data_IF_996973020927
#
_entry.id   IF_996973020927
#
_cell.length_a   1.000
_cell.length_b   1.000
_cell.length_c   1.000
_cell.angle_alpha   90.00
_cell.angle_beta   90.00
_cell.angle_gamma   90.00
#
_symmetry.space_group_name_H-M   'P 1'
#
loop_
_entity.id
_entity.type
_entity.pdbx_description
1 polymer ?
#
# COMPACT_ATOMS: atom_id res chain seq x y z
N UNK A 1 -13.78 -11.28 -15.86
CA UNK A 1 -12.89 -10.09 -15.31
C UNK A 1 -13.49 -9.06 -14.51
N UNK A 2 -13.02 -9.53 -13.55
CA UNK A 2 -13.29 -8.15 -12.40
C UNK A 2 -12.42 -6.87 -13.09
N UNK A 3 -13.34 -5.89 -12.43
CA UNK A 3 -12.95 -4.07 -12.77
C UNK A 3 -11.32 -4.14 -12.27
N UNK A 4 -11.22 -4.51 -11.15
CA UNK A 4 -9.37 -4.94 -10.54
C UNK A 4 -8.64 -5.67 -11.65
N UNK A 5 -9.20 -6.57 -12.39
CA UNK A 5 -8.14 -7.14 -13.80
C UNK A 5 -8.31 -6.28 -14.99
N UNK A 6 -9.35 -5.72 -15.07
CA UNK A 6 -9.65 -4.76 -16.36
C UNK A 6 -8.59 -3.45 -16.28
N UNK A 7 -8.63 -3.06 -15.20
CA UNK A 7 -7.74 -1.70 -15.04
C UNK A 7 -6.29 -2.47 -15.25
N UNK A 8 -5.64 -3.34 -14.44
CA UNK A 8 -4.01 -3.48 -14.59
C UNK A 8 -4.20 -4.33 -15.26
N UNK A 9 -4.86 -5.31 -16.09
CA UNK A 9 -4.44 -5.45 -17.90
C UNK A 9 -3.88 -4.40 -18.91
N UNK A 10 -4.39 -3.34 -18.13
CA UNK A 10 -4.66 -1.90 -19.22
C UNK A 10 -3.29 -1.16 -19.02
N UNK A 11 -3.05 -0.76 -17.65
CA UNK A 11 -2.27 0.01 -16.77
C UNK A 11 -1.02 -0.99 -16.82
N UNK A 12 0.06 -0.23 -16.80
CA UNK A 12 1.65 -0.84 -16.79
C UNK A 12 2.09 -0.22 -15.94
N UNK A 13 1.38 -1.26 -14.17
CA UNK A 13 1.65 -1.00 -12.79
C UNK A 13 3.04 -1.03 -12.94
N UNK A 14 3.85 -1.51 -13.83
CA UNK A 14 5.33 -1.57 -13.94
C UNK A 14 6.14 0.05 -13.76
N UNK A 15 5.84 0.89 -13.99
CA UNK A 15 6.09 2.27 -14.18
C UNK A 15 6.18 2.96 -12.89
N UNK A 16 4.72 2.78 -12.38
CA UNK A 16 4.04 3.15 -11.61
C UNK A 16 5.52 4.23 -10.25
N UNK A 17 6.11 3.03 -9.48
CA UNK A 17 7.19 3.02 -8.66
C UNK A 17 8.52 3.98 -9.19
N UNK A 18 8.79 3.92 -10.89
CA UNK A 18 9.77 4.42 -11.26
C UNK A 18 9.68 5.93 -11.57
N UNK A 19 8.82 6.25 -11.74
CA UNK A 19 8.24 7.94 -11.44
C UNK A 19 8.67 8.56 -10.32
N UNK A 20 9.64 9.96 -10.51
CA UNK A 20 10.07 10.91 -9.43
C UNK A 20 8.79 10.62 -8.00
N UNK A 21 7.46 10.92 -8.17
CA UNK A 21 7.19 10.44 -6.96
C UNK A 21 6.81 9.04 -6.68
N UNK A 22 6.53 8.08 -7.32
CA UNK A 22 6.30 6.73 -7.33
C UNK A 22 7.89 6.18 -6.43
N UNK A 23 9.14 7.10 -6.81
CA UNK A 23 10.39 7.34 -6.33
C UNK A 23 10.00 7.46 -4.81
N UNK A 24 9.44 8.21 -4.38
CA UNK A 24 9.87 8.79 -2.67
C UNK A 24 9.03 7.93 -2.04
N UNK A 25 7.71 7.59 -2.44
CA UNK A 25 6.68 6.08 -2.13
C UNK A 25 7.71 4.94 -1.62
N UNK A 26 8.11 4.79 -2.96
CA UNK A 26 8.74 3.04 -2.46
C UNK A 26 9.74 3.55 -1.44
N UNK A 27 11.24 4.61 -2.21
CA UNK A 27 12.42 4.51 -0.66
C UNK A 27 11.70 4.77 1.13
N UNK A 28 11.21 5.96 1.21
CA UNK A 28 10.36 5.65 2.37
C UNK A 28 10.00 4.45 2.59
N UNK A 29 8.59 3.62 2.00
CA UNK A 29 7.78 2.43 2.53
C UNK A 29 9.27 1.55 2.94
N UNK A 30 10.14 1.56 2.17
CA UNK A 30 11.38 0.50 2.05
C UNK A 30 12.14 0.86 3.70
N UNK A 31 12.59 2.44 3.65
CA UNK A 31 12.90 2.46 4.78
C UNK A 31 12.70 2.22 6.09
N UNK A 32 10.86 2.63 5.93
CA UNK A 32 10.08 1.76 7.59
C UNK A 32 9.99 0.15 7.28
N UNK A 33 9.96 -0.11 6.36
CA UNK A 33 10.25 -1.95 6.17
C UNK A 33 11.66 -2.03 6.92
N UNK A 34 12.74 -1.73 6.77
CA UNK A 34 14.27 -1.89 7.17
C UNK A 34 14.19 -1.81 8.13
N UNK A 35 13.48 -0.95 8.95
CA UNK A 35 13.37 -0.48 10.58
C UNK A 35 12.70 -1.64 11.53
N UNK A 36 12.52 -2.65 10.68
CA UNK A 36 11.99 -3.67 11.45
C UNK A 36 12.44 -5.30 10.99
N UNK A 37 13.12 -5.34 10.49
CA UNK A 37 14.17 -6.13 9.45
C UNK A 37 15.58 -6.33 9.93
N UNK A 38 16.10 -7.62 10.46
CA UNK A 38 17.28 -7.78 10.04
C UNK A 38 18.35 -7.67 9.71
N UNK A 39 19.46 -7.42 10.02
CA UNK A 39 20.97 -7.44 9.54
C UNK A 39 21.79 -8.39 8.74
N UNK A 40 21.41 -9.48 9.47
CA UNK A 40 22.27 -10.49 9.38
C UNK A 40 21.37 -11.66 9.62
N UNK A 41 21.52 -12.79 8.66
CA UNK A 41 20.77 -13.88 8.52
C UNK A 41 19.61 -13.85 7.97
N UNK A 42 19.46 -12.49 7.10
CA UNK A 42 18.22 -12.21 6.09
C UNK A 42 17.13 -13.82 5.58
N UNK A 43 18.11 -14.52 5.18
CA UNK A 43 17.27 -15.69 4.42
C UNK A 43 16.82 -16.62 5.27
N UNK A 44 16.68 -16.44 6.60
CA UNK A 44 15.86 -17.03 8.05
C UNK A 44 14.58 -16.43 7.87
N UNK A 45 14.68 -14.82 7.65
CA UNK A 45 13.48 -14.05 7.75
C UNK A 45 13.09 -13.86 6.75
N UNK A 46 11.24 -14.58 6.83
CA UNK A 46 10.72 -14.66 5.80
C UNK A 46 8.98 -13.73 6.03
N UNK A 47 9.01 -13.27 4.58
CA UNK A 47 8.60 -11.83 3.93
C UNK A 47 6.91 -12.28 3.32
N UNK A 48 5.59 -12.02 3.76
CA UNK A 48 4.82 -11.92 2.60
C UNK A 48 4.63 -10.84 2.07
N UNK A 49 4.25 -10.60 0.55
CA UNK A 49 3.82 -9.73 0.30
C UNK A 49 2.79 -9.89 -0.50
N UNK A 50 1.55 -9.54 0.13
CA UNK A 50 0.36 -9.42 -0.39
C UNK A 50 -0.25 -8.44 -1.16
N UNK A 51 -1.03 -8.83 -2.43
CA UNK A 51 -1.13 -7.89 -3.40
C UNK A 51 0.10 -7.49 -3.96
N UNK A 52 1.38 -8.35 -4.30
CA UNK A 52 2.75 -7.67 -4.42
C UNK A 52 2.73 -7.46 -6.00
N UNK A 53 1.56 -6.94 -6.72
CA UNK A 53 1.43 -6.57 -8.05
C UNK A 53 2.45 -7.08 -9.05
N UNK A 54 3.14 -6.43 -10.06
CA UNK A 54 4.49 -6.26 -10.18
C UNK A 54 5.46 -6.74 -9.63
N UNK A 55 5.52 -7.07 -8.21
CA UNK A 55 6.47 -7.38 -7.78
C UNK A 55 7.85 -5.95 -7.03
N UNK A 56 7.72 -4.59 -7.20
CA UNK A 56 8.24 -4.37 -6.60
C UNK A 56 9.03 -4.36 -5.28
N UNK A 57 8.15 -4.55 -4.21
CA UNK A 57 8.79 -4.96 -3.11
C UNK A 57 9.37 -5.87 -2.99
N UNK A 58 8.70 -7.39 -3.39
CA UNK A 58 8.66 -8.73 -3.60
C UNK A 58 10.56 -8.70 -3.67
N UNK A 59 10.53 -8.37 -5.31
CA UNK A 59 12.06 -8.03 -6.14
C UNK A 59 13.01 -7.63 -5.44
N UNK A 60 12.75 -6.92 -4.55
CA UNK A 60 14.01 -5.95 -3.75
C UNK A 60 14.58 -6.19 -2.85
N UNK A 61 13.83 -7.02 -2.23
CA UNK A 61 13.94 -7.02 -0.49
C UNK A 61 14.69 -8.85 -1.05
N UNK A 62 14.05 -9.76 -2.10
CA UNK A 62 14.27 -10.84 -2.51
C UNK A 62 15.85 -10.93 -2.92
N UNK A 63 16.25 -9.50 -3.77
CA UNK A 63 18.08 -8.74 -4.05
C UNK A 63 18.65 -8.84 -2.69
N UNK A 64 18.05 -8.47 -1.71
CA UNK A 64 18.71 -8.17 -0.24
C UNK A 64 18.70 -9.42 0.14
N UNK A 65 17.97 -10.50 0.24
CA UNK A 65 18.61 -12.05 0.43
C UNK A 65 17.23 -12.27 1.65
N UNK A 66 16.35 -11.84 1.68
CA UNK A 66 15.45 -12.37 2.68
C UNK A 66 14.42 -13.24 1.10
N UNK A 67 13.54 -14.45 2.36
CA UNK A 67 12.83 -15.60 2.06
C UNK A 67 11.67 -14.80 1.92
N UNK A 68 11.06 -14.41 0.17
CA UNK A 68 9.95 -13.79 0.30
C UNK A 68 9.08 -14.81 -0.34
N UNK A 69 7.84 -14.52 -0.04
CA UNK A 69 6.66 -15.44 -0.72
C UNK A 69 5.45 -14.33 -1.19
N UNK A 70 5.36 -14.27 -2.89
CA UNK A 70 4.44 -12.81 -3.14
C UNK A 70 3.05 -13.34 -3.53
N UNK A 71 1.82 -12.99 -3.08
CA UNK A 71 1.00 -13.66 -3.48
C UNK A 71 -0.20 -12.30 -4.64
N UNK A 72 -0.58 -12.36 -5.61
CA UNK A 72 -0.90 -11.73 -6.54
C UNK A 72 -2.29 -12.27 -6.94
N UNK A 73 -3.79 -11.22 -7.05
CA UNK A 73 -4.62 -11.70 -7.94
C UNK A 73 -4.67 -11.48 -9.31
N UNK A 74 -3.85 -10.73 -9.78
CA UNK A 74 -4.31 -10.16 -10.70
C UNK A 74 -2.79 -11.03 -11.97
N UNK A 75 -3.23 -12.23 -12.77
CA UNK A 75 -2.84 -12.96 -13.48
C UNK A 75 -1.58 -12.35 -14.35
N UNK A 76 -1.88 -11.07 -14.84
CA UNK A 76 -0.71 -10.44 -15.78
C UNK A 76 -0.09 -9.70 -14.86
N UNK A 77 -0.19 -9.16 -13.20
CA UNK A 77 0.68 -8.45 -12.19
C UNK A 77 1.80 -9.92 -12.12
N UNK A 78 1.14 -11.23 -11.82
CA UNK A 78 1.73 -12.68 -11.34
C UNK A 78 2.76 -12.89 -11.92
N UNK A 79 2.46 -12.93 -13.70
CA UNK A 79 3.46 -13.29 -15.27
C UNK A 79 4.48 -12.51 -15.18
N UNK A 80 4.65 -11.06 -15.11
CA UNK A 80 5.75 -10.38 -14.85
C UNK A 80 6.32 -10.15 -13.89
N UNK A 81 5.96 -10.73 -12.80
CA UNK A 81 6.53 -10.57 -11.62
C UNK A 81 7.73 -11.92 -11.90
N UNK A 82 7.04 -13.16 -11.99
CA UNK A 82 7.78 -14.18 -12.31
C UNK A 82 8.87 -13.80 -13.41
N UNK A 83 8.27 -13.18 -14.42
CA UNK A 83 9.30 -13.15 -15.78
C UNK A 83 10.53 -12.37 -15.00
N UNK A 84 10.80 -12.02 -13.89
CA UNK A 84 11.98 -11.39 -13.54
C UNK A 84 12.82 -12.16 -13.33
N UNK A 85 12.70 -13.45 -12.75
CA UNK A 85 13.27 -14.85 -12.33
C UNK A 85 14.21 -14.62 -11.17
N UNK A 86 13.79 -13.68 -9.97
CA UNK A 86 14.07 -13.22 -8.87
C UNK A 86 13.93 -13.98 -7.66
N UNK A 87 14.25 -14.40 -6.34
CA UNK A 87 14.46 -15.65 -5.69
C UNK A 87 12.77 -15.28 -4.98
N UNK A 88 12.01 -15.35 -5.63
CA UNK A 88 10.68 -14.84 -4.73
C UNK A 88 9.72 -16.16 -5.54
N UNK A 89 9.00 -16.63 -4.47
CA UNK A 89 7.81 -17.70 -4.09
C UNK A 89 6.36 -16.99 -4.88
N UNK A 90 6.06 -17.15 -6.06
CA UNK A 90 5.10 -16.22 -6.50
C UNK A 90 3.85 -17.45 -6.44
N UNK A 91 2.58 -16.58 -6.09
CA UNK A 91 1.18 -17.89 -5.85
C UNK A 91 0.33 -16.71 -6.09
N UNK A 92 -0.78 -17.42 -7.20
CA UNK A 92 -2.33 -16.65 -7.64
C UNK A 92 -3.17 -16.48 -6.36
N UNK A 93 -3.53 -15.62 -5.87
CA UNK A 93 -4.70 -15.79 -4.63
C UNK A 93 -5.32 -14.06 -4.23
N UNK A 94 -6.17 -14.14 -3.33
CA UNK A 94 -6.65 -13.11 -2.96
C UNK A 94 -6.19 -13.07 -1.81
N UNK A 95 -5.99 -11.55 -1.31
CA UNK A 95 -6.08 -11.43 0.28
C UNK A 95 -7.28 -11.45 1.25
N UNK A 96 -8.50 -12.08 0.70
CA UNK A 96 -9.56 -12.38 1.19
C UNK A 96 -9.39 -13.82 2.07
N UNK A 97 -8.70 -14.72 1.30
CA UNK A 97 -8.57 -16.16 1.38
C UNK A 97 -7.06 -16.74 1.35
N UNK A 98 -6.33 -16.76 2.45
CA UNK A 98 -4.50 -16.85 2.45
C UNK A 98 -4.61 -18.51 3.06
N UNK A 99 -5.68 -19.01 3.24
CA UNK A 99 -5.65 -20.34 3.26
C UNK A 99 -4.51 -21.50 2.78
N UNK A 100 -4.54 -21.64 1.71
CA UNK A 100 -3.36 -21.91 1.46
C UNK A 100 -1.80 -21.44 1.76
N UNK A 101 -1.40 -20.79 2.71
CA UNK A 101 -0.46 -20.19 3.05
C UNK A 101 -0.38 -20.73 4.48
N UNK A 102 0.37 -21.27 5.54
CA UNK A 102 0.39 -22.13 6.70
C UNK A 102 0.19 -20.66 7.68
N UNK A 103 -0.46 -21.23 9.24
CA UNK A 103 -0.79 -20.08 10.46
C UNK A 103 1.26 -19.75 10.84
N UNK A 104 1.31 -18.45 11.84
CA UNK A 104 2.67 -18.25 11.96
C UNK A 104 3.61 -18.59 11.51
N UNK A 105 3.93 -18.05 10.37
CA UNK A 105 4.54 -18.84 9.23
C UNK A 105 5.74 -17.43 8.61
N UNK A 106 5.02 -16.35 8.95
CA UNK A 106 5.90 -14.97 8.62
C UNK A 106 6.24 -14.29 9.32
N UNK A 107 7.24 -13.56 9.79
CA UNK A 107 7.86 -12.76 10.45
C UNK A 107 7.56 -11.36 10.01
N UNK A 108 7.27 -10.95 8.88
CA UNK A 108 6.58 -9.91 8.26
C UNK A 108 5.44 -9.93 7.44
N UNK A 109 4.41 -9.33 6.99
CA UNK A 109 3.75 -9.19 5.86
C UNK A 109 3.29 -7.83 5.35
N UNK A 110 3.64 -7.59 4.01
CA UNK A 110 3.75 -6.65 3.24
C UNK A 110 1.78 -6.81 2.70
N UNK A 111 1.30 -5.54 2.71
CA UNK A 111 -0.09 -5.54 2.45
C UNK A 111 -0.56 -3.95 1.81
N UNK A 112 0.25 -3.74 0.83
CA UNK A 112 0.40 -2.99 0.05
C UNK A 112 -0.88 -3.34 -1.47
N UNK A 113 -1.81 -2.87 -1.63
CA UNK A 113 -2.84 -2.57 -2.49
C UNK A 113 -3.73 -3.38 -2.18
N UNK A 114 -4.34 -4.26 -1.89
CA UNK A 114 -5.74 -5.25 -1.49
C UNK A 114 -7.01 -4.34 -0.42
N UNK A 115 -6.41 -3.29 0.55
CA UNK A 115 -7.08 -3.01 1.42
C UNK A 115 -8.23 -1.54 0.47
N UNK A 116 -7.44 -1.27 0.00
CA UNK A 116 -7.87 -0.07 -1.14
C UNK A 116 -9.06 -0.30 -2.18
N UNK A 117 -8.78 -1.64 -2.71
CA UNK A 117 -9.63 -2.45 -3.66
C UNK A 117 -10.86 -2.96 -2.95
N UNK A 118 -11.02 -2.88 -1.23
CA UNK A 118 -11.87 -3.72 -0.59
C UNK A 118 -12.96 -2.39 0.25
N UNK A 119 -14.42 -2.52 -0.69
CA UNK A 119 -14.84 -1.19 -0.46
C UNK A 119 -15.90 -1.89 0.95
N UNK A 120 -15.84 -2.83 1.23
CA UNK A 120 -16.68 -2.99 2.68
C UNK A 120 -15.78 -3.18 3.75
N UNK A 121 -16.15 -2.92 4.84
CA UNK A 121 -15.08 -3.03 6.33
C UNK A 121 -14.96 -3.89 6.59
N UNK A 122 -15.94 -5.49 6.30
CA UNK A 122 -15.57 -6.90 6.43
C UNK A 122 -14.94 -7.35 6.14
N UNK A 123 -14.66 -6.37 4.52
CA UNK A 123 -13.49 -7.15 3.50
C UNK A 123 -12.32 -6.82 4.22
N UNK A 124 -12.21 -5.57 4.71
CA UNK A 124 -10.91 -5.40 4.71
C UNK A 124 -10.03 -5.65 6.57
N UNK A 125 -11.45 -6.08 7.16
CA UNK A 125 -11.31 -7.11 8.59
C UNK A 125 -11.17 -8.24 7.87
N UNK A 126 -11.23 -8.50 6.97
CA UNK A 126 -11.38 -10.45 6.47
C UNK A 126 -9.56 -10.04 6.40
N UNK A 127 -9.16 -8.91 5.41
CA UNK A 127 -7.78 -9.03 4.68
C UNK A 127 -6.64 -9.19 5.79
N UNK A 128 -7.40 -7.99 6.89
CA UNK A 128 -6.17 -8.14 7.98
C UNK A 128 -6.27 -9.39 8.79
N UNK A 129 -7.27 -10.01 9.14
CA UNK A 129 -7.28 -11.34 9.69
C UNK A 129 -6.64 -12.15 8.98
N UNK A 130 -6.74 -12.57 8.22
CA UNK A 130 -5.74 -13.30 7.40
C UNK A 130 -4.02 -12.93 7.03
N UNK A 131 -3.82 -11.80 7.27
CA UNK A 131 -2.87 -11.29 7.55
C UNK A 131 -2.11 -11.67 8.31
N UNK A 132 -2.97 -11.15 10.00
CA UNK A 132 -2.34 -11.87 11.12
C UNK A 132 -2.44 -13.59 11.48
N UNK A 133 -3.39 -14.23 10.88
CA UNK A 133 -3.05 -14.87 10.31
C UNK A 133 -1.77 -15.47 10.07
N UNK A 134 -1.05 -15.91 9.02
CA UNK A 134 -0.11 -16.38 8.37
C UNK A 134 1.11 -15.34 9.41
N UNK A 135 1.08 -14.01 10.24
CA UNK A 135 1.98 -13.80 10.17
C UNK A 135 2.23 -13.92 11.82
N UNK A 136 3.44 -14.12 12.02
CA UNK A 136 3.75 -14.97 13.57
C UNK A 136 3.36 -14.03 14.70
N UNK A 137 3.52 -14.43 15.80
CA UNK A 137 3.60 -13.39 17.14
C UNK A 137 4.45 -12.20 17.30
N UNK A 138 4.60 -11.16 17.41
CA UNK A 138 4.82 -10.40 17.44
C UNK A 138 5.89 -9.92 16.23
N UNK A 139 5.38 -10.15 14.97
CA UNK A 139 5.63 -10.20 13.43
C UNK A 139 5.10 -8.67 13.21
N UNK A 140 5.76 -8.16 12.41
CA UNK A 140 4.77 -7.19 11.75
C UNK A 140 3.71 -7.01 10.41
N UNK A 141 2.74 -6.07 10.19
CA UNK A 141 2.24 -5.99 9.34
C UNK A 141 2.10 -4.45 8.79
N UNK A 142 2.57 -4.27 7.56
CA UNK A 142 2.77 -3.09 6.85
C UNK A 142 1.36 -3.22 6.13
N UNK A 143 0.28 -1.80 6.43
CA UNK A 143 -1.00 -2.08 6.19
C UNK A 143 -1.18 -1.01 4.80
N UNK A 144 -1.35 -0.83 4.01
CA UNK A 144 -1.36 0.93 3.19
C UNK A 144 -2.67 0.94 2.71
N UNK A 145 -3.34 1.72 2.88
CA UNK A 145 -4.47 2.68 2.86
C UNK A 145 -4.44 3.83 1.55
N UNK A 146 -5.51 4.20 0.92
CA UNK A 146 -5.71 5.79 0.11
C UNK A 146 -6.59 6.34 0.98
N UNK A 147 -5.69 7.94 1.15
CA UNK A 147 -6.91 9.26 1.98
C UNK A 147 -7.46 9.95 1.44
N UNK A 148 -8.75 9.86 1.74
CA UNK A 148 -10.18 10.67 1.52
C UNK A 148 -10.01 11.86 0.80
N UNK A 149 -8.83 12.83 1.69
CA UNK A 149 -8.58 14.41 1.70
C UNK A 149 -7.78 14.15 0.63
N UNK A 150 -7.24 13.72 -0.29
CA UNK A 150 -5.86 13.41 -1.36
C UNK A 150 -7.01 13.32 -2.59
N UNK A 151 -7.64 12.16 -2.84
CA UNK A 151 -9.18 12.10 -3.43
C UNK A 151 -9.83 13.05 -3.62
N UNK A 152 -10.23 13.69 -3.00
CA UNK A 152 -11.49 14.90 -2.90
C UNK A 152 -10.98 16.26 -3.47
N UNK A 153 -9.36 17.03 -2.91
CA UNK A 153 -9.08 17.46 -3.83
C UNK A 153 -8.26 17.38 -5.24
N UNK A 154 -7.42 16.08 -5.08
CA UNK A 154 -6.81 16.19 -6.53
C UNK A 154 -7.87 16.15 -7.74
N UNK A 155 -9.27 15.39 -7.53
CA UNK A 155 -9.82 14.65 -8.33
C UNK A 155 -11.30 15.44 -8.41
N UNK A 156 -11.80 15.57 -7.37
CA UNK A 156 -13.33 16.09 -6.77
C UNK A 156 -13.03 18.05 -7.11
N UNK A 157 -12.27 18.64 -6.47
CA UNK A 157 -11.87 19.85 -6.24
C UNK A 157 -10.98 20.45 -7.59
N UNK A 158 -10.16 19.73 -7.69
CA UNK A 158 -8.93 20.25 -8.97
C UNK A 158 -9.48 20.14 -10.38
N UNK A 159 -10.05 18.88 -10.35
CA UNK A 159 -11.25 18.69 -11.78
C UNK A 159 -12.37 19.39 -11.85
N UNK A 160 -12.74 20.36 -10.58
CA UNK A 160 -14.40 21.01 -10.68
C UNK A 160 -15.53 20.03 -10.67
N UNK A 161 -15.38 18.95 -10.15
CA UNK A 161 -16.07 18.27 -10.03
C UNK A 161 -17.42 17.86 -9.16
N UNK A 162 -16.50 18.61 -7.82
CA UNK A 162 -17.11 18.27 -6.46
C UNK A 162 -18.96 18.96 -6.47
N UNK A 163 -19.56 19.44 -7.35
CA UNK A 163 -20.38 19.64 -7.23
C UNK A 163 -21.69 18.62 -7.64
N UNK A 164 -21.15 18.00 -8.96
CA UNK A 164 -21.97 16.60 -9.78
C UNK A 164 -21.42 15.32 -9.00
N UNK A 165 -20.48 15.53 -7.92
CA UNK A 165 -20.37 14.07 -7.52
C UNK A 165 -20.99 14.59 -5.44
N UNK A 166 -21.08 15.37 -5.39
CA UNK A 166 -22.23 15.18 -3.73
C UNK A 166 -23.42 14.90 -4.32
N UNK A 167 -24.05 15.72 -5.69
CA UNK A 167 -25.24 15.67 -6.52
C UNK A 167 -25.74 13.98 -6.49
N UNK A 168 -24.74 13.53 -7.14
CA UNK A 168 -24.70 12.22 -7.79
C UNK A 168 -24.57 11.18 -6.45
N UNK A 169 -23.81 11.68 -5.09
CA UNK A 169 -23.94 10.75 -3.86
C UNK A 169 -22.72 10.16 -3.85
N UNK A 170 -22.00 10.18 -4.96
CA UNK A 170 -20.26 9.79 -4.50
C UNK A 170 -19.38 10.22 -3.76
N UNK A 171 -20.17 11.28 -2.92
CA UNK A 171 -19.68 12.52 -2.33
C UNK A 171 -20.41 12.49 -1.10
N UNK A 172 -20.30 12.67 0.31
CA UNK A 172 -20.91 12.84 1.12
C UNK A 172 -20.94 14.43 1.53
N UNK A 173 -22.45 14.72 2.32
CA UNK A 173 -22.32 16.01 2.70
C UNK A 173 -21.38 16.42 2.94
N UNK A 174 -20.13 15.51 4.03
CA UNK A 174 -18.94 15.53 4.85
C UNK A 174 -17.45 15.50 4.05
N UNK A 175 -18.08 15.60 3.08
CA UNK A 175 -17.13 15.56 1.94
C UNK A 175 -15.78 13.75 2.11
N UNK A 176 -16.91 12.78 2.09
CA UNK A 176 -16.54 11.67 1.80
C UNK A 176 -16.90 11.07 0.97
N UNK A 177 -15.62 10.63 0.07
CA UNK A 177 -16.11 9.47 -1.07
C UNK A 177 -16.38 8.27 -0.58
N UNK A 178 -17.69 8.04 -1.49
CA UNK A 178 -18.70 7.42 -1.45
C UNK A 178 -18.71 5.99 -2.46
N UNK A 179 -17.63 5.07 -1.86
CA UNK A 179 -17.17 3.87 -3.09
C UNK A 179 -18.31 3.39 -3.64
N UNK A 180 -18.62 3.29 -4.99
CA UNK A 180 -19.56 2.18 -5.51
C UNK A 180 -18.91 0.97 -5.48
N UNK A 181 -19.93 -0.04 -5.69
CA UNK A 181 -19.13 -1.63 -5.82
C UNK A 181 -18.23 -1.90 -7.32
N UNK A 182 -18.71 -0.79 -8.04
CA UNK A 182 -17.78 -1.12 -9.35
C UNK A 182 -16.92 0.31 -9.47
N UNK A 183 -16.28 0.52 -8.70
CA UNK A 183 -14.92 2.01 -8.41
C UNK A 183 -13.95 0.84 -8.09
N UNK A 184 -12.76 1.43 -8.42
CA UNK A 184 -11.09 0.55 -8.64
C UNK A 184 -10.88 0.93 -7.27
N UNK A 185 -11.31 1.80 -6.82
CA UNK A 185 -10.93 2.13 -5.01
C UNK A 185 -11.41 2.74 -4.26
N UNK A 186 -11.06 2.59 -2.71
CA UNK A 186 -11.61 2.98 -1.38
C UNK A 186 -11.17 3.67 -1.02
N UNK A 187 -11.15 4.92 -0.38
CA UNK A 187 -10.90 5.76 0.45
C UNK A 187 -11.32 5.80 1.91
N UNK A 188 -9.95 6.48 2.91
CA UNK A 188 -10.00 6.23 4.00
C UNK A 188 -9.73 7.60 4.87
N UNK A 189 -10.33 8.11 5.89
CA UNK A 189 -9.22 8.86 6.98
C UNK A 189 -8.97 7.88 7.90
N UNK A 190 -7.80 8.82 8.70
CA UNK A 190 -6.84 8.30 9.45
C UNK A 190 -7.88 7.33 11.06
N UNK A 191 -9.79 7.99 11.38
CA UNK A 191 -10.64 7.25 12.29
C UNK A 191 -11.00 6.15 11.64
N UNK A 192 -11.34 5.97 10.32
CA UNK A 192 -11.73 4.65 9.27
C UNK A 192 -10.61 3.48 9.84
N UNK A 193 -9.33 3.96 9.75
CA UNK A 193 -7.97 3.25 9.83
C UNK A 193 -8.11 2.81 11.61
N UNK A 194 -8.53 3.87 12.31
CA UNK A 194 -8.55 3.50 13.86
C UNK A 194 -9.84 2.54 14.57
N UNK A 195 -10.91 2.79 13.45
CA UNK A 195 -12.35 1.61 13.75
C UNK A 195 -11.40 -0.02 13.21
N UNK A 196 -10.97 0.46 12.53
CA UNK A 196 -10.49 -1.22 11.70
C UNK A 196 -9.73 -1.69 12.63
N UNK A 197 -8.57 -1.10 13.18
CA UNK A 197 -8.08 -1.62 14.22
C UNK A 197 -8.26 -2.06 15.26
N UNK A 198 -9.55 -1.02 16.14
CA UNK A 198 -10.02 -1.43 17.23
C UNK A 198 -10.71 -2.60 16.87
N UNK A 199 -11.42 -3.08 15.86
CA UNK A 199 -12.82 -3.76 15.57
C UNK A 199 -11.55 -5.26 14.98
N UNK A 200 -10.37 -4.95 14.49
CA UNK A 200 -9.70 -6.05 14.36
C UNK A 200 -8.81 -7.01 15.76
N UNK A 201 -8.79 -5.74 16.74
CA UNK A 201 -7.76 -5.94 17.99
C UNK A 201 -6.45 -6.01 17.50
N UNK A 202 -6.55 -5.00 16.43
CA UNK A 202 -4.75 -5.31 15.91
C UNK A 202 -4.21 -3.54 16.96
N UNK A 203 -3.00 -4.08 17.10
CA UNK A 203 -2.06 -2.61 17.76
C UNK A 203 -1.35 -2.13 16.70
N UNK A 204 -1.58 -0.78 16.50
CA UNK A 204 -0.98 0.00 16.14
C UNK A 204 0.68 0.03 16.33
N UNK A 205 1.58 0.09 15.73
CA UNK A 205 2.92 0.26 15.86
C UNK A 205 3.71 1.57 15.67
N UNK A 206 2.89 2.26 14.65
CA UNK A 206 3.25 3.30 14.04
C UNK A 206 2.37 3.90 12.68
N UNK A 207 2.35 5.10 12.47
CA UNK A 207 1.80 4.90 11.02
C UNK A 207 2.50 6.63 9.90
N UNK A 208 2.67 6.33 9.00
CA UNK A 208 3.24 7.16 8.13
C UNK A 208 2.60 7.64 7.07
N UNK A 209 3.02 8.60 6.44
CA UNK A 209 2.50 8.72 4.46
C UNK A 209 3.94 8.22 4.35
N UNK A 210 3.82 7.49 3.21
CA UNK A 210 5.17 6.98 2.34
C UNK A 210 5.56 8.46 1.06
N UNK A 211 4.26 8.56 0.88
CA UNK A 211 4.68 9.79 -0.52
C UNK A 211 4.58 11.27 -0.24
N UNK A 212 3.65 11.41 1.17
CA UNK A 212 3.82 12.82 1.74
C UNK A 212 3.12 13.79 0.34
N UNK A 213 3.53 15.23 0.13
CA UNK A 213 3.57 15.92 -0.77
C UNK A 213 3.27 15.52 -2.21
N UNK A 214 4.38 14.35 -2.46
CA UNK A 214 5.16 14.25 -3.78
C UNK A 214 4.15 14.14 -4.92
N UNK A 215 2.90 13.56 -4.96
CA UNK A 215 2.14 13.57 -5.64
C UNK A 215 0.99 14.70 -6.29
N UNK A 216 1.60 15.64 -5.17
CA UNK A 216 0.55 17.59 -5.53
C UNK A 216 2.04 18.00 -6.56
N UNK A 217 3.23 17.53 -5.96
CA UNK A 217 4.15 18.44 -6.37
C UNK A 217 4.51 17.64 -7.90
N UNK A 218 4.08 16.67 -8.68
CA UNK A 218 5.18 16.14 -9.85
C UNK A 218 5.51 16.54 -10.47
N UNK A 219 5.02 18.11 -10.95
CA UNK A 219 5.69 19.02 -11.83
C UNK A 219 7.21 19.55 -11.09
N UNK A 220 7.32 19.89 -9.82
CA UNK A 220 8.05 20.67 -9.09
C UNK A 220 9.59 19.00 -9.00
N UNK A 221 8.90 18.19 -8.66
CA UNK A 221 10.10 16.99 -8.55
C UNK A 221 10.33 16.40 -9.74
N UNK A 222 9.61 16.69 -11.11
CA UNK A 222 10.44 16.12 -12.54
C UNK A 222 11.13 17.26 -12.87
N UNK A 223 11.26 18.79 -12.06
CA UNK A 223 12.07 19.61 -12.27
C UNK A 223 13.11 20.02 -11.77
N UNK A 224 13.55 19.12 -10.91
CA UNK A 224 14.74 19.22 -9.41
C UNK A 224 15.81 18.45 -10.46
N UNK A 225 17.10 18.92 -9.60
CA UNK A 225 18.54 18.28 -9.75
C UNK A 225 18.10 16.63 -9.01
N UNK A 226 18.99 16.17 -9.62
CA UNK A 226 19.04 14.93 -8.74
C UNK A 226 19.72 14.84 -7.41
N UNK A 227 20.41 16.19 -7.25
CA UNK A 227 20.68 16.08 -5.50
C UNK A 227 19.96 17.07 -4.64
N UNK A 228 19.11 17.73 -5.77
CA UNK A 228 17.79 18.41 -4.61
C UNK A 228 16.71 17.54 -4.40
N UNK A 229 16.23 16.38 -5.61
CA UNK A 229 15.55 15.15 -4.81
C UNK A 229 15.86 14.31 -4.12
N UNK A 230 17.32 14.20 -3.86
CA UNK A 230 17.52 12.87 -3.03
C UNK A 230 17.56 13.68 -1.94
N UNK A 231 17.37 15.14 -1.77
CA UNK A 231 16.93 16.19 -0.30
C UNK A 231 15.62 16.06 -0.14
N UNK A 232 14.42 15.71 -1.06
CA UNK A 232 13.84 15.69 -1.11
C UNK A 232 13.01 14.02 -0.49
N UNK A 233 13.69 12.99 -0.97
CA UNK A 233 13.51 11.83 0.02
C UNK A 233 14.08 11.72 1.09
N UNK A 234 15.16 12.47 1.41
CA UNK A 234 15.29 12.61 2.90
C UNK A 234 14.75 13.22 3.88
N UNK A 235 14.10 14.37 3.57
CA UNK A 235 12.78 15.45 4.05
C UNK A 235 11.86 14.39 4.64
N UNK A 236 11.54 13.58 3.08
CA UNK A 236 10.01 13.14 3.64
C UNK A 236 10.15 11.92 4.43
N UNK A 237 11.74 11.20 4.51
CA UNK A 237 12.11 9.88 5.48
C UNK A 237 11.77 10.86 6.92
N UNK A 238 12.15 11.79 7.20
CA UNK A 238 12.58 12.83 8.10
C UNK A 238 11.12 13.12 9.13
N UNK A 239 10.39 13.06 7.66
CA UNK A 239 9.03 13.60 8.34
C UNK A 239 7.47 13.19 8.14
N UNK A 240 7.44 11.78 7.64
CA UNK A 240 6.79 10.93 7.34
C UNK A 240 5.75 10.68 8.31
N UNK A 241 6.20 10.22 9.44
CA UNK A 241 5.39 10.54 11.13
C UNK A 241 4.95 11.23 11.57
N UNK A 242 5.03 12.97 10.66
CA UNK A 242 4.30 14.14 11.25
C UNK A 242 2.91 14.11 11.21
N UNK A 243 2.15 14.49 12.37
CA UNK A 243 0.78 14.32 12.23
C UNK A 243 0.25 15.09 11.48
N UNK A 244 0.62 16.71 11.38
CA UNK A 244 0.29 17.59 10.79
C UNK A 244 0.63 17.51 9.32
N UNK A 245 1.36 16.46 8.64
CA UNK A 245 1.76 15.56 7.29
C UNK A 245 0.71 14.53 6.62
N UNK A 246 0.48 13.85 8.32
CA UNK A 246 0.12 12.47 7.66
C UNK A 246 -1.48 12.60 6.23
N UNK A 247 -1.63 13.52 6.39
CA UNK A 247 -3.11 13.87 5.43
C UNK A 247 -2.42 14.52 4.29
N UNK A 248 -1.27 14.96 4.09
CA UNK A 248 -0.47 15.68 2.57
C UNK A 248 -0.46 14.62 1.38
N UNK A 249 -0.48 13.24 2.10
CA UNK A 249 -0.22 12.28 0.55
C UNK A 249 -1.46 11.58 0.32
N UNK A 250 -1.22 10.77 -0.79
CA UNK A 250 -1.94 10.01 -1.53
C UNK A 250 -1.94 8.36 -0.39
N UNK A 251 -1.12 8.11 -0.11
CA UNK A 251 -1.19 6.69 0.89
C UNK A 251 -0.90 7.02 2.47
N UNK A 252 -1.47 6.31 3.00
CA UNK A 252 -1.21 6.10 4.56
C UNK A 252 -0.79 4.56 4.92
N UNK A 253 0.31 4.32 5.65
CA UNK A 253 0.77 3.07 5.92
C UNK A 253 1.05 2.96 7.49
N UNK A 254 -0.16 1.86 7.83
CA UNK A 254 -0.26 1.53 9.23
C UNK A 254 0.58 0.26 9.45
N UNK A 255 1.78 0.53 10.64
CA UNK A 255 2.45 -0.72 10.86
C UNK A 255 1.52 -1.45 12.33
N UNK A 256 1.81 -2.63 12.01
CA UNK A 256 0.87 -3.34 13.05
C UNK A 256 1.46 -4.33 13.66
N UNK A 257 1.55 -4.62 14.39
CA UNK A 257 1.74 -6.00 15.66
C UNK A 257 0.79 -7.23 15.62
N UNK A 258 1.24 -8.16 15.42
CA UNK A 258 0.28 -9.71 15.55
C UNK A 258 0.37 -10.07 16.84
#
# INVERSE_FOLDING_TARGET
>A
MTEIEKHYNKHKEENRLLTRHGKVEFAVAMKYIHDFLPTQDKHLFKIADIGAGTGRYSVALAKEGFDVTAVELVKHNLEILESKHEHVKCWPGNALDLSFLPDETFDATILFGPLYHLHKEEKKLTALKEARRITKKGGKIFAAYLLNEYSILSYCFAQNRILELIKSGNVSEDFHIVPKENELYDYVRLEDIDRLNKMGGIKRIKIFSPDGPADFMRKELNSMTEETFKKFIEYQICNAERQELLGAGSHIVDILEN
#
